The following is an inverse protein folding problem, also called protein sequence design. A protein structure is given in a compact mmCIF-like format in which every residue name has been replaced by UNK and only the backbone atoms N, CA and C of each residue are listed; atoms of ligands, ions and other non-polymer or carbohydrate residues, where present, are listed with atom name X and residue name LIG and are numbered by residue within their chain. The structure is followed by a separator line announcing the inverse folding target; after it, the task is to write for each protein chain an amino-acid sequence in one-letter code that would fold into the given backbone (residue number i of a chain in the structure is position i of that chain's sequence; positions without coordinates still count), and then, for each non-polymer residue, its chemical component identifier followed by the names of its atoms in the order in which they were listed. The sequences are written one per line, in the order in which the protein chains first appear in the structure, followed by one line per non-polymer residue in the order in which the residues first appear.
data_IF_777394894494
#
_entry.id   IF_777394894494
#
_cell.length_a   1.000
_cell.length_b   1.000
_cell.length_c   1.000
_cell.angle_alpha   90.00
_cell.angle_beta   90.00
_cell.angle_gamma   90.00
#
_symmetry.space_group_name_H-M   'P 1'
#
loop_
_entity.id
_entity.type
_entity.pdbx_description
1 polymer ?
#
# COMPACT_ATOMS: atom_id res chain seq x y z
N UNK A 1 -48.45 18.06 -34.33
CA UNK A 1 -47.54 19.26 -34.83
C UNK A 1 -46.80 18.79 -35.43
N UNK A 2 -45.49 18.53 -35.87
CA UNK A 2 -45.45 19.00 -37.33
C UNK A 2 -44.18 19.90 -36.89
N UNK A 3 -43.05 19.85 -37.20
CA UNK A 3 -42.51 19.47 -38.38
C UNK A 3 -40.78 20.45 -38.39
N UNK A 4 -39.62 19.24 -38.63
CA UNK A 4 -38.37 19.26 -39.21
C UNK A 4 -37.23 19.92 -39.61
N UNK A 5 -36.17 19.71 -39.54
CA UNK A 5 -34.97 20.12 -39.89
C UNK A 5 -35.02 20.57 -41.90
N UNK A 6 -33.93 20.94 -42.17
CA UNK A 6 -32.84 20.97 -42.30
C UNK A 6 -31.47 22.07 -42.86
N UNK A 7 -30.36 21.55 -42.77
CA UNK A 7 -29.23 22.08 -43.30
C UNK A 7 -29.23 21.23 -44.81
N UNK A 8 -28.07 21.69 -45.86
CA UNK A 8 -26.74 22.43 -46.15
C UNK A 8 -26.41 22.75 -47.07
N UNK A 9 -25.58 23.89 -47.65
CA UNK A 9 -24.76 23.97 -49.25
C UNK A 9 -23.09 23.75 -49.01
N UNK A 10 -23.28 23.04 -50.56
CA UNK A 10 -21.46 23.32 -50.93
C UNK A 10 -22.29 23.82 -52.13
N UNK A 11 -20.60 24.56 -52.55
CA UNK A 11 -20.20 24.89 -53.73
C UNK A 11 -19.11 25.15 -54.49
N UNK A 12 -18.55 23.78 -55.31
CA UNK A 12 -17.66 24.46 -55.57
C UNK A 12 -17.00 25.45 -57.20
N UNK A 13 -16.49 25.52 -57.35
CA UNK A 13 -15.27 25.61 -58.90
C UNK A 13 -14.32 27.18 -58.76
N UNK A 14 -13.38 27.37 -59.37
CA UNK A 14 -12.51 26.26 -60.44
C UNK A 14 -11.41 27.08 -61.30
N UNK A 15 -9.57 26.78 -60.89
CA UNK A 15 -8.80 26.77 -61.88
C UNK A 15 -8.89 28.03 -62.78
N UNK A 16 -7.79 29.14 -63.31
CA UNK A 16 -6.34 28.43 -64.03
C UNK A 16 -5.48 29.95 -63.99
N UNK A 17 -4.21 29.30 -64.29
CA UNK A 17 -2.94 30.49 -64.38
C UNK A 17 -3.22 30.84 -66.10
N UNK A 18 -2.29 31.50 -66.74
CA UNK A 18 -0.94 32.09 -66.41
C UNK A 18 0.04 33.26 -66.80
N UNK A 19 0.90 33.70 -66.32
CA UNK A 19 1.71 35.12 -67.23
C UNK A 19 3.20 35.55 -66.74
N UNK A 20 3.91 35.17 -67.16
CA UNK A 20 5.47 35.37 -66.75
C UNK A 20 5.74 36.85 -67.73
N UNK A 21 6.90 37.94 -67.96
CA UNK A 21 8.08 37.53 -67.62
C UNK A 21 8.90 38.95 -67.10
N UNK A 22 10.45 38.47 -66.39
CA UNK A 22 11.67 38.63 -66.56
C UNK A 22 12.34 40.04 -67.39
N UNK A 23 13.52 40.75 -67.20
CA UNK A 23 14.24 40.48 -66.88
C UNK A 23 15.78 41.33 -65.85
N UNK A 24 17.05 40.75 -65.84
CA UNK A 24 18.14 41.10 -65.64
C UNK A 24 18.49 42.21 -65.28
N UNK A 25 20.06 42.30 -64.62
CA UNK A 25 21.25 41.04 -64.13
C UNK A 25 22.41 41.70 -63.38
N UNK A 26 23.31 41.10 -62.93
CA UNK A 26 24.53 41.79 -62.95
C UNK A 26 25.45 40.54 -62.15
N UNK A 27 26.47 39.78 -62.61
CA UNK A 27 27.52 39.10 -61.83
C UNK A 27 28.58 39.91 -61.12
N UNK A 28 29.39 39.21 -60.46
CA UNK A 28 30.83 39.30 -60.77
C UNK A 28 31.78 38.29 -59.97
N UNK A 29 32.58 37.40 -60.63
CA UNK A 29 33.34 36.45 -59.88
C UNK A 29 34.66 36.85 -59.53
N UNK A 30 35.24 36.46 -58.03
CA UNK A 30 36.47 36.38 -57.86
C UNK A 30 36.72 34.88 -57.07
N UNK A 31 37.56 34.07 -57.64
CA UNK A 31 37.87 32.90 -57.34
C UNK A 31 39.01 33.19 -56.30
N UNK A 32 38.82 32.75 -55.06
CA UNK A 32 40.01 32.89 -54.21
C UNK A 32 40.15 31.82 -53.19
N UNK A 33 40.69 30.56 -53.06
CA UNK A 33 40.55 29.56 -52.63
C UNK A 33 41.27 29.03 -51.11
N UNK A 34 41.02 28.60 -50.07
CA UNK A 34 41.47 27.68 -49.00
C UNK A 34 42.00 28.27 -47.77
N UNK A 35 41.27 28.44 -46.70
CA UNK A 35 41.64 27.61 -45.35
C UNK A 35 40.88 27.78 -44.19
N UNK A 36 40.73 26.84 -43.60
CA UNK A 36 39.68 26.27 -42.59
C UNK A 36 39.04 27.73 -41.73
N UNK A 37 38.07 27.59 -40.70
CA UNK A 37 37.23 27.27 -39.38
C UNK A 37 36.41 27.16 -39.56
N UNK A 38 35.52 26.32 -39.30
CA UNK A 38 33.82 26.18 -38.90
C UNK A 38 34.16 26.68 -37.44
N UNK A 39 34.17 27.16 -36.65
CA UNK A 39 33.69 27.07 -35.11
C UNK A 39 32.39 26.90 -35.06
N UNK A 40 32.14 25.22 -34.92
CA UNK A 40 31.31 24.53 -34.63
C UNK A 40 30.47 24.95 -33.32
N UNK A 41 29.25 25.39 -32.77
CA UNK A 41 28.91 25.42 -31.71
C UNK A 41 28.61 24.29 -31.10
N UNK A 42 29.45 23.40 -30.35
CA UNK A 42 28.98 22.27 -29.71
C UNK A 42 27.68 22.51 -28.88
N UNK A 43 26.53 21.35 -29.08
CA UNK A 43 25.43 21.54 -27.93
C UNK A 43 26.42 21.10 -26.79
N UNK A 44 26.25 21.65 -25.60
CA UNK A 44 26.62 21.45 -24.44
C UNK A 44 25.07 21.73 -23.28
N UNK A 45 23.93 20.82 -23.65
CA UNK A 45 23.24 20.81 -23.17
C UNK A 45 22.01 19.53 -22.93
N UNK A 46 22.70 18.26 -23.65
CA UNK A 46 21.87 17.26 -23.74
C UNK A 46 22.99 16.12 -23.29
N UNK A 47 24.07 15.89 -22.76
CA UNK A 47 24.54 14.83 -22.13
C UNK A 47 24.42 14.84 -20.70
N UNK A 48 24.57 15.96 -19.93
CA UNK A 48 24.08 15.91 -18.62
C UNK A 48 22.89 15.51 -18.23
N UNK A 49 22.08 14.98 -18.69
CA UNK A 49 20.55 14.64 -17.93
C UNK A 49 20.71 13.09 -18.02
N UNK A 50 20.90 12.46 -19.21
CA UNK A 50 21.10 11.16 -19.61
C UNK A 50 21.94 10.51 -18.65
N UNK A 51 23.43 10.71 -18.19
CA UNK A 51 24.31 10.03 -17.54
C UNK A 51 24.08 10.07 -15.62
N UNK A 52 22.86 11.07 -15.03
CA UNK A 52 23.14 11.03 -13.77
C UNK A 52 22.46 10.05 -12.71
N UNK A 53 21.63 9.33 -13.57
CA UNK A 53 21.32 8.23 -13.23
C UNK A 53 22.19 6.56 -12.70
N UNK A 54 22.79 6.72 -13.70
CA UNK A 54 24.00 5.63 -13.08
C UNK A 54 24.39 4.82 -11.99
N UNK A 55 24.52 5.73 -11.02
CA UNK A 55 25.22 5.74 -9.55
C UNK A 55 23.71 5.91 -8.37
N UNK A 56 22.44 5.67 -8.63
CA UNK A 56 21.46 5.77 -7.60
C UNK A 56 22.23 3.91 -6.78
N UNK A 57 22.32 3.97 -6.10
CA UNK A 57 22.40 2.83 -4.83
C UNK A 57 21.31 2.58 -4.78
N UNK A 58 20.41 1.69 -4.82
CA UNK A 58 19.27 1.10 -4.75
C UNK A 58 19.06 0.51 -3.17
N UNK A 59 18.25 0.69 -2.13
CA UNK A 59 18.82 0.11 -0.82
C UNK A 59 17.25 -1.03 -1.24
N UNK A 60 17.38 -1.95 -0.87
CA UNK A 60 17.04 -3.55 -0.74
C UNK A 60 15.85 -3.34 0.66
N UNK A 61 14.29 -3.49 0.12
CA UNK A 61 13.51 -3.38 1.46
C UNK A 61 13.30 -4.90 1.81
N UNK A 62 13.48 -4.87 2.97
CA UNK A 62 13.44 -6.05 3.50
C UNK A 62 12.07 -6.05 4.39
N UNK A 63 10.88 -6.61 4.40
CA UNK A 63 9.50 -6.27 5.02
C UNK A 63 9.92 -7.12 6.39
N UNK A 64 10.45 -6.62 7.38
CA UNK A 64 11.05 -7.32 8.24
C UNK A 64 9.70 -7.55 9.50
N UNK A 65 9.37 -8.95 9.55
CA UNK A 65 8.44 -8.90 11.34
C UNK A 65 8.82 -8.21 12.20
N UNK A 66 8.67 -7.29 12.70
CA UNK A 66 9.23 -6.86 14.31
C UNK A 66 8.63 -7.97 15.40
N UNK A 67 9.95 -8.93 15.69
CA UNK A 67 9.88 -9.72 17.29
C UNK A 67 9.44 -8.61 18.24
N UNK A 68 8.70 -8.74 19.28
CA UNK A 68 8.67 -9.22 20.45
C UNK A 68 8.32 -7.39 21.21
N UNK A 69 7.63 -7.82 22.08
CA UNK A 69 7.12 -6.67 22.94
C UNK A 69 5.67 -5.80 22.19
N UNK A 70 4.74 -6.02 22.38
CA UNK A 70 3.46 -5.00 22.63
C UNK A 70 3.01 -3.90 21.85
N UNK A 71 4.26 -3.58 20.61
CA UNK A 71 3.70 -2.67 20.17
C UNK A 71 4.39 -2.54 18.48
N UNK A 72 3.89 -3.94 18.15
CA UNK A 72 4.78 -4.41 16.94
C UNK A 72 5.15 -3.04 16.15
N UNK A 73 6.37 -2.86 16.10
CA UNK A 73 7.34 -2.15 15.25
C UNK A 73 8.10 -2.98 14.04
N UNK A 74 7.33 -2.10 12.56
CA UNK A 74 8.19 -3.07 11.53
C UNK A 74 8.69 -1.53 10.78
N UNK A 75 10.11 -1.65 10.45
CA UNK A 75 10.61 -0.81 9.92
C UNK A 75 11.49 -1.19 8.47
N UNK A 76 11.09 -0.49 7.47
CA UNK A 76 11.28 -0.37 6.26
C UNK A 76 12.45 0.85 5.93
N UNK A 77 13.24 0.64 5.28
CA UNK A 77 13.57 1.70 4.90
C UNK A 77 13.36 3.15 5.41
N UNK A 78 13.76 3.76 5.63
CA UNK A 78 13.59 5.19 6.23
C UNK A 78 11.93 5.80 6.52
N UNK A 79 10.96 4.32 6.72
CA UNK A 79 9.90 4.69 7.14
C UNK A 79 9.37 3.58 8.64
N UNK A 80 8.49 3.95 9.19
CA UNK A 80 8.62 3.00 10.50
C UNK A 80 7.02 3.19 10.97
N UNK A 81 6.56 2.00 11.45
CA UNK A 81 5.40 1.65 11.14
C UNK A 81 5.07 0.91 12.47
N UNK A 82 4.31 1.82 13.53
CA UNK A 82 3.39 1.54 14.36
C UNK A 82 2.33 1.64 14.89
N UNK A 83 1.70 0.17 15.79
CA UNK A 83 1.08 -0.41 16.01
C UNK A 83 -0.01 0.46 17.45
N UNK A 84 -0.93 0.48 17.21
CA UNK A 84 -1.85 0.74 18.94
C UNK A 84 -2.82 0.52 18.93
N UNK A 85 -3.14 -0.03 19.65
CA UNK A 85 -4.91 -0.77 20.19
C UNK A 85 -4.75 -2.21 19.58
N UNK A 86 -5.25 -3.06 19.90
CA UNK A 86 -5.61 -4.33 19.59
C UNK A 86 -5.19 -5.64 20.49
N UNK A 87 -5.56 -6.12 21.55
CA UNK A 87 -4.91 -7.57 22.32
C UNK A 87 -3.86 -8.37 21.27
N UNK A 88 -2.95 -8.23 21.97
CA UNK A 88 -1.63 -8.64 21.01
C UNK A 88 -1.68 -10.30 20.95
N UNK A 89 -2.73 -11.03 21.65
CA UNK A 89 -2.43 -12.93 22.10
C UNK A 89 -3.36 -13.81 20.81
N UNK A 90 -3.14 -13.85 19.95
CA UNK A 90 -3.91 -15.60 19.19
C UNK A 90 -4.39 -14.60 17.75
N UNK A 91 -4.54 -13.09 17.53
CA UNK A 91 -4.82 -12.60 16.40
C UNK A 91 -3.78 -12.50 15.31
N UNK A 92 -4.30 -12.23 14.21
CA UNK A 92 -3.51 -12.08 12.91
C UNK A 92 -4.11 -11.16 12.01
N UNK A 93 -3.22 -10.82 10.82
CA UNK A 93 -3.60 -10.23 9.57
C UNK A 93 -5.34 -10.26 9.07
N UNK A 94 -5.79 -9.32 9.24
CA UNK A 94 -7.14 -9.26 8.20
C UNK A 94 -6.84 -9.13 6.03
N UNK A 95 -7.76 -10.08 6.18
CA UNK A 95 -7.44 -10.99 4.69
C UNK A 95 -8.75 -9.40 4.22
N UNK A 96 -8.08 -8.46 3.59
CA UNK A 96 -8.93 -7.86 2.75
C UNK A 96 -9.67 -8.12 1.84
N UNK A 97 -11.20 -7.49 1.73
CA UNK A 97 -12.38 -7.82 0.96
C UNK A 97 -11.75 -7.85 -0.59
N UNK A 98 -11.37 -6.70 -0.92
CA UNK A 98 -10.58 -6.25 -1.54
C UNK A 98 -8.99 -6.76 -1.97
N UNK A 99 -8.32 -7.53 -2.75
CA UNK A 99 -6.88 -7.22 -3.25
C UNK A 99 -6.47 -6.94 -4.51
N UNK A 100 -7.15 -5.60 -4.55
CA UNK A 100 -6.35 -4.91 -5.59
C UNK A 100 -5.29 -3.83 -6.30
N UNK A 101 -5.41 -3.78 -4.14
CA UNK A 101 -3.70 -3.10 -3.96
C UNK A 101 -2.61 -4.02 -3.50
N UNK A 102 -1.56 -3.42 -4.27
CA UNK A 102 -0.60 -4.59 -4.21
C UNK A 102 0.83 -3.38 -3.89
N UNK A 103 1.58 -3.15 -3.31
CA UNK A 103 3.02 -2.38 -2.89
C UNK A 103 3.30 -1.95 -3.86
N UNK A 104 4.00 -0.70 -4.08
CA UNK A 104 4.68 -0.31 -5.23
C UNK A 104 6.21 -0.97 -5.39
N UNK A 105 6.33 -1.41 -6.42
CA UNK A 105 7.40 -1.85 -6.78
C UNK A 105 9.17 -1.51 -6.60
N UNK A 106 8.88 -0.03 -6.36
CA UNK A 106 10.51 0.61 -6.17
C UNK A 106 9.73 1.77 -5.22
N UNK A 107 10.31 2.37 -4.49
CA UNK A 107 9.67 3.60 -4.05
C UNK A 107 11.12 4.88 -3.12
N UNK A 108 11.02 5.99 -3.12
CA UNK A 108 11.82 6.81 -2.40
C UNK A 108 12.05 6.81 -0.64
N UNK A 109 13.15 6.71 0.21
CA UNK A 109 12.85 6.89 1.28
C UNK A 109 14.29 7.75 1.74
N UNK A 110 14.25 8.69 2.89
CA UNK A 110 15.61 8.92 3.52
C UNK A 110 16.21 8.07 3.81
N UNK A 111 17.15 7.26 3.74
CA UNK A 111 17.87 6.49 4.30
C UNK A 111 19.47 6.30 4.77
N UNK A 112 19.62 8.05 4.56
CA UNK A 112 21.27 7.73 4.74
C UNK A 112 21.86 9.68 5.24
N UNK A 113 21.99 9.79 6.72
CA UNK A 113 22.77 11.03 7.14
C UNK A 113 23.77 10.95 5.76
N UNK A 114 24.50 12.29 6.04
CA UNK A 114 25.80 13.10 5.37
C UNK A 114 26.79 11.76 5.46
N UNK A 115 27.01 11.45 6.80
CA UNK A 115 28.16 10.92 7.23
C UNK A 115 28.15 9.44 6.74
N UNK A 116 27.16 8.95 6.97
CA UNK A 116 26.55 7.26 6.14
C UNK A 116 26.16 7.46 4.65
N UNK A 117 25.74 8.58 4.07
CA UNK A 117 25.68 8.60 2.69
C UNK A 117 27.50 8.67 1.59
N UNK A 118 28.14 9.30 2.70
CA UNK A 118 29.91 8.92 2.20
C UNK A 118 30.16 8.22 2.06
N UNK A 119 30.44 7.55 3.59
CA UNK A 119 30.89 6.34 4.05
C UNK A 119 30.17 4.83 3.46
N UNK A 120 28.76 4.79 2.69
CA UNK A 120 28.10 4.06 1.93
C UNK A 120 29.00 4.15 0.77
N UNK A 121 29.68 5.10 0.11
CA UNK A 121 30.03 5.41 -1.40
C UNK A 121 31.67 4.94 -1.38
N UNK A 122 32.29 5.02 -0.54
CA UNK A 122 33.67 4.42 -0.28
C UNK A 122 33.61 2.84 -0.12
N UNK A 123 32.68 2.36 0.67
CA UNK A 123 32.52 0.90 1.03
C UNK A 123 32.12 0.35 -0.63
N UNK A 124 31.46 1.20 -1.36
CA UNK A 124 31.15 0.21 -2.95
C UNK A 124 32.20 0.45 -3.72
N UNK A 125 33.25 1.40 -3.06
CA UNK A 125 34.34 2.02 -4.01
C UNK A 125 35.52 0.87 -3.54
N UNK A 126 35.31 0.74 -2.52
CA UNK A 126 36.44 -0.53 -1.76
C UNK A 126 35.72 -2.29 -2.44
N UNK A 127 34.61 -2.36 -2.20
CA UNK A 127 33.82 -3.83 -2.74
C UNK A 127 33.80 -3.56 -4.39
N UNK A 128 34.77 -2.81 -5.07
CA UNK A 128 34.19 -2.80 -6.95
C UNK A 128 35.44 -2.77 -7.62
N UNK A 129 35.98 -3.82 -8.10
CA UNK A 129 36.73 -4.52 -8.70
C UNK A 129 37.60 -2.91 -9.60
N UNK A 130 38.25 -2.85 -10.00
CA UNK A 130 39.31 -1.64 -10.54
C UNK A 130 38.78 -1.35 -12.22
N UNK A 131 38.63 -3.06 -12.66
CA UNK A 131 38.37 -2.91 -14.00
C UNK A 131 37.18 -2.57 -14.49
N UNK A 132 36.11 -2.27 -13.39
CA UNK A 132 34.48 -2.46 -14.16
C UNK A 132 33.99 -0.86 -14.18
N UNK A 133 34.74 -0.11 -14.64
CA UNK A 133 34.43 1.39 -14.46
C UNK A 133 34.15 1.94 -13.31
N UNK A 134 34.95 1.39 -11.89
CA UNK A 134 34.95 2.20 -10.93
C UNK A 134 35.75 3.40 -11.06
N UNK A 135 36.78 4.18 -11.77
CA UNK A 135 37.15 5.42 -12.14
C UNK A 135 36.20 6.49 -12.34
N UNK A 136 35.30 6.04 -13.13
CA UNK A 136 34.25 6.87 -13.84
C UNK A 136 33.41 6.71 -12.88
N UNK A 137 32.68 5.95 -12.03
CA UNK A 137 32.35 6.01 -11.02
C UNK A 137 32.50 7.14 -9.91
N UNK A 138 33.49 7.04 -9.67
CA UNK A 138 34.54 8.13 -8.34
C UNK A 138 34.35 9.29 -9.43
N UNK A 139 34.85 9.25 -10.32
CA UNK A 139 34.77 10.69 -10.93
C UNK A 139 33.05 11.54 -11.32
N UNK A 140 32.02 10.75 -11.71
CA UNK A 140 30.84 11.38 -10.92
C UNK A 140 29.97 11.40 -9.97
N UNK A 141 30.96 10.52 -9.07
CA UNK A 141 30.02 10.80 -7.88
C UNK A 141 30.70 12.15 -6.99
N UNK A 142 31.99 12.62 -7.05
CA UNK A 142 32.51 13.53 -7.24
C UNK A 142 32.15 14.72 -7.56
N UNK A 143 31.81 14.69 -8.57
CA UNK A 143 31.40 15.78 -9.77
C UNK A 143 29.58 16.05 -8.77
N UNK A 144 29.34 15.26 -8.47
CA UNK A 144 27.77 15.09 -8.05
C UNK A 144 27.26 15.46 -6.48
N UNK A 145 28.48 15.18 -6.01
CA UNK A 145 28.12 15.21 -4.47
C UNK A 145 29.42 15.68 -3.49
N UNK A 146 30.66 15.24 -3.88
CA UNK A 146 32.09 15.51 -3.55
C UNK A 146 32.09 17.64 -3.43
N UNK A 147 33.62 17.76 -2.55
CA UNK A 147 34.37 18.77 -1.86
C UNK A 147 33.66 20.02 -2.46
N UNK A 148 33.41 20.16 -4.19
CA UNK A 148 32.97 21.45 -4.92
C UNK A 148 32.08 21.17 -5.58
N UNK A 149 30.86 20.10 -4.83
CA UNK A 149 29.54 20.11 -5.91
C UNK A 149 28.66 21.26 -4.99
N UNK A 150 27.17 20.90 -5.50
CA UNK A 150 26.66 21.88 -4.64
C UNK A 150 26.08 21.19 -3.35
N UNK A 151 26.41 20.18 -3.06
CA UNK A 151 26.73 19.41 -1.93
C UNK A 151 27.30 19.86 -1.09
N UNK A 152 28.28 20.57 -1.18
CA UNK A 152 30.14 20.41 -0.18
C UNK A 152 30.37 19.04 0.62
N UNK A 153 30.46 18.13 -0.16
CA UNK A 153 31.07 16.84 0.31
C UNK A 153 30.02 16.50 1.12
N UNK A 154 29.15 15.66 0.38
CA UNK A 154 28.02 15.14 0.74
C UNK A 154 27.40 15.61 2.06
N UNK A 155 26.83 17.04 1.98
CA UNK A 155 26.33 17.92 3.27
C UNK A 155 27.05 17.35 4.49
N UNK A 156 28.32 16.66 4.73
CA UNK A 156 28.78 16.86 6.15
C UNK A 156 28.84 17.84 7.09
N UNK A 157 28.70 18.79 6.79
CA UNK A 157 28.29 20.46 7.33
C UNK A 157 27.03 20.52 7.70
N UNK A 158 26.30 19.66 7.08
CA UNK A 158 24.99 19.79 7.39
C UNK A 158 24.29 18.33 8.37
N UNK A 159 25.24 17.95 8.80
CA UNK A 159 24.84 16.54 9.73
C UNK A 159 23.27 16.78 10.69
N UNK A 160 22.68 16.21 10.64
CA UNK A 160 20.83 16.47 11.18
C UNK A 160 20.49 17.25 10.72
N UNK A 161 20.39 18.25 9.79
CA UNK A 161 19.50 19.14 9.35
C UNK A 161 18.58 18.56 8.05
N UNK A 162 19.11 17.39 7.80
CA UNK A 162 18.28 16.45 6.88
C UNK A 162 18.78 15.22 6.58
N UNK A 163 17.98 14.45 5.25
CA UNK A 163 18.75 12.97 4.85
C UNK A 163 19.01 12.81 3.47
N UNK A 164 19.58 12.05 3.17
CA UNK A 164 19.54 11.70 1.69
C UNK A 164 18.48 10.41 1.25
N UNK A 165 17.86 11.02 0.13
CA UNK A 165 16.76 10.26 -0.38
C UNK A 165 17.28 9.08 -1.47
N UNK A 166 17.17 8.03 -1.13
CA UNK A 166 17.51 6.96 -2.07
C UNK A 166 16.40 6.45 -2.72
N UNK A 167 16.84 5.88 -4.10
CA UNK A 167 15.75 4.63 -4.10
C UNK A 167 15.41 3.24 -3.73
N UNK A 168 14.37 2.93 -3.30
CA UNK A 168 14.19 1.32 -2.51
C UNK A 168 13.76 0.44 -3.00
N UNK A 169 14.20 -0.69 -3.51
CA UNK A 169 13.24 -1.53 -4.36
C UNK A 169 12.79 -2.58 -3.32
N UNK A 170 11.42 -2.59 -3.46
CA UNK A 170 10.61 -3.70 -3.11
C UNK A 170 10.46 -5.25 -3.91
N UNK A 171 11.39 -5.87 -2.79
CA UNK A 171 12.07 -7.06 -3.13
C UNK A 171 10.68 -8.23 -2.64
N UNK A 172 9.41 -7.99 -2.32
CA UNK A 172 7.96 -8.53 -2.55
C UNK A 172 7.48 -8.24 -3.82
N UNK A 173 7.95 -7.66 -4.43
CA UNK A 173 6.69 -7.16 -5.64
C UNK A 173 7.16 -8.38 -6.73
N UNK A 174 6.76 -8.91 -7.62
CA UNK A 174 6.88 -9.76 -8.74
C UNK A 174 7.09 -8.75 -9.83
N UNK A 175 6.39 -7.52 -9.28
CA UNK A 175 7.02 -6.31 -10.97
C UNK A 175 8.53 -5.93 -10.78
N UNK A 176 9.10 -6.93 -11.26
CA UNK A 176 10.87 -6.85 -12.05
C UNK A 176 11.32 -5.93 -12.57
N UNK A 177 10.38 -4.99 -13.64
CA UNK A 177 10.64 -3.88 -14.28
C UNK A 177 10.25 -3.05 -13.58
N UNK A 178 8.97 -2.90 -12.89
CA UNK A 178 8.67 -1.77 -11.99
C UNK A 178 9.57 -1.30 -10.89
N UNK A 179 10.60 -2.23 -10.15
CA UNK A 179 11.73 -2.42 -9.28
C UNK A 179 12.92 -1.62 -9.69
N UNK A 180 12.89 -0.99 -10.86
CA UNK A 180 13.85 -0.21 -11.50
C UNK A 180 13.22 1.04 -11.85
N UNK A 181 11.89 1.37 -11.63
CA UNK A 181 11.40 2.46 -12.22
C UNK A 181 11.77 3.78 -11.45
N UNK A 182 12.16 3.64 -10.33
CA UNK A 182 13.04 4.61 -9.05
C UNK A 182 14.23 5.10 -9.69
N UNK A 183 14.49 5.75 -10.65
CA UNK A 183 15.60 6.05 -10.97
C UNK A 183 16.28 7.14 -10.75
N UNK A 184 15.94 8.49 -10.19
CA UNK A 184 16.01 9.58 -9.65
C UNK A 184 17.20 9.59 -8.88
N UNK A 185 18.23 10.37 -9.55
CA UNK A 185 19.79 10.46 -8.76
C UNK A 185 19.41 10.73 -6.87
N UNK A 186 19.83 9.88 -6.09
CA UNK A 186 20.17 10.29 -4.51
C UNK A 186 20.01 11.85 -4.34
N UNK A 187 18.83 12.49 -3.55
CA UNK A 187 18.79 14.06 -3.62
C UNK A 187 18.65 14.41 -1.87
N UNK A 188 19.01 15.29 -1.63
CA UNK A 188 18.86 15.59 -0.41
C UNK A 188 17.39 16.69 0.14
N UNK A 189 17.05 16.10 1.17
CA UNK A 189 15.73 16.83 1.75
C UNK A 189 16.15 17.68 3.29
N UNK A 190 15.69 18.86 3.66
CA UNK A 190 15.73 19.27 4.61
C UNK A 190 14.88 18.43 5.64
N UNK A 191 15.10 18.35 6.84
CA UNK A 191 13.87 18.05 7.40
C UNK A 191 12.74 19.39 8.00
N UNK A 192 11.70 18.67 7.44
CA UNK A 192 10.95 19.79 7.43
C UNK A 192 10.50 20.31 6.45
N UNK A 193 11.42 20.54 5.57
CA UNK A 193 10.52 20.42 4.22
C UNK A 193 9.81 19.52 3.33
N UNK A 194 9.30 19.78 2.52
CA UNK A 194 8.50 19.06 1.89
C UNK A 194 9.67 18.17 0.75
N UNK A 195 9.83 16.91 0.81
CA UNK A 195 10.40 16.01 -1.03
C UNK A 195 9.66 16.27 -2.13
N UNK A 196 10.80 16.81 -2.73
CA UNK A 196 10.31 16.82 -4.26
C UNK A 196 9.03 16.08 -5.02
N UNK A 197 8.30 16.90 -5.53
CA UNK A 197 6.73 16.14 -6.09
C UNK A 197 7.49 15.16 -7.35
N UNK A 198 7.56 14.14 -7.12
CA UNK A 198 8.96 13.67 -7.84
C UNK A 198 7.64 11.77 -8.04
N UNK A 199 7.48 11.05 -8.62
CA UNK A 199 6.74 9.44 -8.89
C UNK A 199 7.96 8.69 -7.87
N UNK A 200 7.45 8.18 -6.67
CA UNK A 200 7.70 7.11 -5.91
C UNK A 200 8.08 7.68 -4.37
N UNK A 201 8.00 8.93 -4.68
CA UNK A 201 8.19 9.58 -2.97
C UNK A 201 6.89 9.36 -2.60
N UNK A 202 7.38 8.72 -1.70
CA UNK A 202 5.70 8.19 -0.29
C UNK A 202 4.71 9.19 -0.07
N UNK A 203 3.50 8.91 -0.36
CA UNK A 203 2.44 9.48 -0.60
C UNK A 203 1.82 9.52 0.76
N UNK A 204 1.03 10.16 1.48
CA UNK A 204 -0.31 9.83 2.38
C UNK A 204 -0.71 8.47 2.37
N UNK A 205 -1.12 8.29 0.86
CA UNK A 205 -2.37 7.59 0.38
C UNK A 205 -1.34 5.92 0.20
N UNK A 206 -0.31 6.28 -0.47
CA UNK A 206 0.70 5.09 0.37
C UNK A 206 0.96 4.57 1.28
N UNK A 207 1.47 5.74 2.46
CA UNK A 207 1.93 5.18 3.42
C UNK A 207 0.04 4.38 4.52
N UNK A 208 -0.75 4.99 3.91
CA UNK A 208 -1.95 4.66 4.70
C UNK A 208 -2.10 3.05 4.02
N UNK A 209 -2.21 2.86 2.78
CA UNK A 209 -1.82 1.13 2.34
C UNK A 209 -1.08 0.18 2.69
N UNK A 210 0.14 1.40 3.29
CA UNK A 210 1.29 0.25 3.60
C UNK A 210 0.84 -0.02 5.09
N UNK A 211 0.29 0.62 5.96
CA UNK A 211 -0.22 1.25 6.86
C UNK A 211 -1.17 0.03 7.51
N UNK A 212 -2.23 -0.41 6.12
CA UNK A 212 -3.30 -1.44 6.04
C UNK A 212 -2.71 -2.83 5.82
N UNK A 213 -1.54 -2.85 4.61
CA UNK A 213 -1.01 -4.10 4.82
C UNK A 213 -0.11 -4.56 6.06
N UNK A 214 -0.23 -4.08 7.20
CA UNK A 214 0.86 -3.79 8.36
C UNK A 214 -0.72 -4.40 9.34
N UNK A 215 -1.84 -3.78 9.18
CA UNK A 215 -2.75 -4.42 10.33
C UNK A 215 -2.97 -5.55 11.07
N UNK A 216 -2.51 -6.01 12.09
CA UNK A 216 -2.98 -7.16 12.67
C UNK A 216 -4.05 -6.86 13.58
N UNK A 217 -5.18 -7.71 13.69
CA UNK A 217 -6.66 -7.63 14.98
C UNK A 217 -6.57 -8.59 15.88
N UNK A 218 -7.13 -8.19 16.92
CA UNK A 218 -7.10 -9.57 17.46
C UNK A 218 -8.14 -10.71 17.46
N UNK A 219 -7.77 -12.10 18.63
CA UNK A 219 -8.52 -13.28 17.66
C UNK A 219 -10.18 -13.25 18.17
N UNK A 220 -10.98 -13.55 17.07
CA UNK A 220 -12.36 -13.64 16.82
C UNK A 220 -12.35 -14.58 17.87
N UNK A 221 -12.50 -14.98 19.31
CA UNK A 221 -13.10 -15.86 19.79
C UNK A 221 -14.61 -15.45 20.13
N UNK A 222 -15.66 -16.73 19.61
CA UNK A 222 -17.05 -16.28 19.39
C UNK A 222 -17.56 -16.91 20.67
N UNK A 223 -18.16 -16.28 21.66
CA UNK A 223 -18.90 -17.43 22.76
C UNK A 223 -20.07 -17.83 22.42
N UNK A 224 -20.31 -19.14 22.92
CA UNK A 224 -21.69 -19.75 22.08
C UNK A 224 -22.75 -20.06 23.12
N UNK A 225 -23.93 -20.22 23.58
CA UNK A 225 -24.99 -21.02 24.11
C UNK A 225 -25.26 -22.02 23.60
N UNK A 226 -25.99 -23.54 23.28
CA UNK A 226 -24.46 -23.89 24.77
C UNK A 226 -23.45 -24.20 24.05
N UNK A 227 -22.17 -24.04 25.00
CA UNK A 227 -21.10 -24.02 24.97
C UNK A 227 -20.28 -25.28 24.32
N UNK A 228 -20.70 -26.27 24.06
CA UNK A 228 -19.88 -27.69 23.73
C UNK A 228 -21.03 -28.48 22.99
N UNK A 229 -21.87 -28.92 23.45
CA UNK A 229 -23.29 -29.95 23.08
C UNK A 229 -23.97 -29.32 22.39
N UNK A 230 -24.07 -29.14 21.05
CA UNK A 230 -25.27 -28.88 20.06
C UNK A 230 -26.41 -29.82 20.18
N UNK A 231 -27.63 -29.20 19.80
CA UNK A 231 -28.74 -30.23 19.91
C UNK A 231 -29.57 -29.78 18.48
N UNK A 232 -30.04 -30.93 17.85
CA UNK A 232 -31.03 -30.81 16.59
C UNK A 232 -32.18 -29.77 16.99
N UNK A 233 -32.33 -28.80 16.24
CA UNK A 233 -33.69 -27.67 16.58
C UNK A 233 -33.56 -27.62 17.93
N UNK A 234 -32.45 -27.27 18.41
CA UNK A 234 -32.15 -26.28 19.56
C UNK A 234 -31.20 -24.62 19.07
N UNK A 235 -31.33 -23.58 18.57
CA UNK A 235 -31.13 -22.68 18.93
C UNK A 235 -29.69 -22.48 19.77
N UNK A 236 -28.54 -22.50 18.70
CA UNK A 236 -27.16 -21.94 19.60
C UNK A 236 -27.13 -20.53 19.49
N UNK A 237 -26.90 -19.71 20.89
CA UNK A 237 -26.76 -18.18 20.69
C UNK A 237 -25.28 -18.04 20.79
N UNK A 238 -25.02 -17.04 19.86
CA UNK A 238 -23.45 -16.24 19.97
C UNK A 238 -23.86 -15.00 20.05
N UNK A 239 -22.20 -14.52 21.11
CA UNK A 239 -21.53 -13.27 20.65
C UNK A 239 -20.25 -12.88 21.12
N UNK A 240 -20.11 -12.07 20.94
CA UNK A 240 -19.02 -11.47 20.98
C UNK A 240 -18.62 -9.71 22.16
N UNK A 241 -17.87 -10.72 23.55
CA UNK A 241 -17.86 -9.10 24.20
C UNK A 241 -17.04 -8.47 23.56
N UNK A 242 -17.29 -7.10 23.63
CA UNK A 242 -16.57 -5.93 23.55
C UNK A 242 -15.13 -5.71 24.05
N UNK A 243 -15.07 -5.97 24.49
CA UNK A 243 -13.93 -6.28 25.62
C UNK A 243 -12.30 -6.22 24.33
N UNK A 244 -12.63 -7.83 24.20
CA UNK A 244 -11.99 -8.60 23.51
C UNK A 244 -11.32 -8.45 21.66
N UNK A 245 -12.21 -7.47 21.64
CA UNK A 245 -12.42 -6.86 19.80
C UNK A 245 -12.12 -5.54 19.46
N UNK A 246 -11.35 -4.78 20.29
CA UNK A 246 -11.31 -3.40 20.36
C UNK A 246 -10.34 -2.58 18.49
N UNK A 247 -10.81 -1.34 18.35
CA UNK A 247 -10.21 -0.77 17.01
C UNK A 247 -9.06 -1.36 16.84
N UNK A 248 -7.96 -0.89 16.51
CA UNK A 248 -6.57 -1.24 16.18
C UNK A 248 -6.00 0.33 14.75
N UNK A 249 -5.05 0.61 15.53
CA UNK A 249 -4.86 2.21 14.76
C UNK A 249 -3.20 1.42 14.33
N UNK A 250 -3.03 1.63 13.08
CA UNK A 250 -1.59 1.55 12.38
C UNK A 250 -0.94 2.76 11.97
N UNK A 251 -0.04 3.06 12.05
CA UNK A 251 1.12 4.67 11.41
C UNK A 251 1.82 4.30 11.26
N UNK A 252 1.64 4.35 9.85
CA UNK A 252 2.99 4.69 8.81
C UNK A 252 3.31 6.11 8.62
N UNK A 253 4.71 6.18 8.99
CA UNK A 253 5.68 7.63 8.65
C UNK A 253 6.83 7.49 8.29
N UNK A 254 7.07 8.61 7.40
CA UNK A 254 9.30 9.14 6.84
C UNK A 254 9.39 9.47 8.33
N UNK A 255 10.75 9.32 8.64
CA UNK A 255 11.39 9.40 9.60
C UNK A 255 11.78 11.20 9.31
N UNK A 256 11.42 11.84 10.40
CA UNK A 256 11.99 13.43 9.82
C UNK A 256 11.35 14.18 9.29
N UNK A 257 10.02 13.55 8.45
CA UNK A 257 9.36 14.48 7.77
C UNK A 257 7.93 14.54 8.33
N UNK A 258 6.97 15.55 7.93
CA UNK A 258 5.52 15.38 7.83
C UNK A 258 4.92 14.73 6.98
N UNK A 259 5.13 13.57 6.77
CA UNK A 259 4.47 12.41 6.00
C UNK A 259 4.01 11.24 7.02
N UNK A 260 3.06 10.98 7.06
CA UNK A 260 2.53 10.29 7.55
C UNK A 260 0.71 9.52 6.87
N UNK A 261 0.82 8.48 7.46
CA UNK A 261 -0.77 7.83 7.32
C UNK A 261 -1.22 7.08 8.42
N UNK A 262 -2.25 7.04 9.21
CA UNK A 262 -2.84 6.59 10.35
C UNK A 262 -4.06 5.43 9.91
N UNK A 263 -3.95 4.45 10.00
CA UNK A 263 -5.20 3.72 9.09
C UNK A 263 -5.80 2.64 10.41
N UNK A 264 -6.92 3.12 10.48
CA UNK A 264 -7.83 2.29 11.54
C UNK A 264 -9.22 1.47 11.48
N UNK A 265 -8.95 0.27 11.85
CA UNK A 265 -9.56 -0.52 11.74
C UNK A 265 -10.58 -1.03 12.82
N UNK A 266 -12.00 -0.35 12.75
CA UNK A 266 -12.91 -0.69 14.03
C UNK A 266 -13.69 -2.02 13.18
N UNK A 267 -14.22 -2.78 14.10
CA UNK A 267 -15.14 -3.99 14.17
C UNK A 267 -16.62 -3.73 13.75
N UNK A 268 -17.30 -4.44 12.50
CA UNK A 268 -18.50 -3.73 11.91
C UNK A 268 -19.37 -4.69 11.79
N UNK A 269 -18.99 -6.49 11.51
CA UNK A 269 -19.98 -7.11 11.84
C UNK A 269 -19.33 -8.68 11.92
N UNK A 270 -20.41 -9.62 12.72
CA UNK A 270 -19.74 -10.83 12.37
C UNK A 270 -20.54 -11.79 11.63
N UNK A 271 -19.97 -12.09 10.88
CA UNK A 271 -20.32 -13.37 9.49
C UNK A 271 -20.49 -14.60 10.04
N UNK A 272 -21.90 -15.34 10.31
CA UNK A 272 -21.59 -17.19 10.75
C UNK A 272 -21.77 -18.03 9.94
N UNK A 273 -20.80 -18.77 9.34
CA UNK A 273 -21.03 -19.35 8.40
C UNK A 273 -20.76 -21.23 8.93
N UNK A 274 -22.69 -21.64 8.90
CA UNK A 274 -22.46 -23.00 9.85
C UNK A 274 -22.40 -24.33 9.57
N UNK A 275 -20.64 -24.29 8.30
CA UNK A 275 -20.42 -25.49 7.81
C UNK A 275 -21.75 -26.35 6.93
N UNK A 276 -22.65 -26.13 7.09
CA UNK A 276 -23.59 -26.99 6.34
C UNK A 276 -24.86 -26.32 6.03
N UNK A 277 -25.49 -26.84 4.78
CA UNK A 277 -26.83 -26.95 4.58
C UNK A 277 -27.85 -27.06 5.36
N UNK A 278 -27.51 -27.89 5.98
CA UNK A 278 -28.37 -28.39 7.44
C UNK A 278 -28.36 -27.66 8.09
N UNK A 279 -28.51 -26.44 7.89
CA UNK A 279 -28.51 -25.39 9.38
C UNK A 279 -29.26 -24.02 9.30
N UNK A 280 -30.45 -22.93 9.98
CA UNK A 280 -30.78 -21.85 10.03
C UNK A 280 -30.24 -21.06 10.71
N UNK A 281 -29.63 -19.57 10.20
CA UNK A 281 -28.82 -18.64 10.51
C UNK A 281 -29.86 -18.01 11.28
N UNK A 282 -29.87 -17.13 12.50
CA UNK A 282 -30.17 -16.00 13.22
C UNK A 282 -28.68 -14.88 13.40
N UNK A 283 -29.26 -13.73 12.69
CA UNK A 283 -30.48 -13.51 11.65
C UNK A 283 -30.32 -14.39 10.36
N UNK A 284 -31.43 -14.57 9.64
CA UNK A 284 -31.13 -15.14 8.28
C UNK A 284 -30.33 -15.08 7.64
N UNK A 285 -29.14 -13.69 7.35
CA UNK A 285 -28.39 -13.22 6.53
C UNK A 285 -27.05 -14.19 7.45
N UNK A 286 -27.18 -14.27 8.58
CA UNK A 286 -26.03 -15.12 8.89
C UNK A 286 -25.14 -13.69 9.39
N UNK A 287 -25.49 -12.40 8.83
CA UNK A 287 -24.30 -11.52 9.25
C UNK A 287 -25.18 -10.61 10.92
N UNK A 288 -24.29 -10.50 11.63
CA UNK A 288 -24.70 -10.14 13.04
C UNK A 288 -23.50 -8.67 13.02
N UNK A 289 -24.83 -7.60 13.20
CA UNK A 289 -24.16 -6.33 13.39
C UNK A 289 -23.90 -5.82 14.55
N UNK A 290 -22.67 -5.08 14.29
CA UNK A 290 -22.39 -4.10 15.91
C UNK A 290 -22.93 -3.72 16.91
N UNK A 291 -23.39 -3.88 17.78
CA UNK A 291 -24.51 -2.87 18.45
C UNK A 291 -24.05 -1.88 19.05
N UNK A 292 -24.77 -1.50 20.01
CA UNK A 292 -24.54 -0.27 20.65
C UNK A 292 -23.27 -0.78 22.04
N UNK A 293 -22.51 0.42 22.34
CA UNK A 293 -21.24 -0.06 22.85
C UNK A 293 -19.74 -0.83 22.26
N UNK A 294 -20.46 -1.51 20.87
CA UNK A 294 -19.64 -2.77 20.33
C UNK A 294 -19.71 -3.62 20.83
N UNK A 295 -20.75 -4.15 21.35
CA UNK A 295 -21.44 -5.71 21.64
C UNK A 295 -22.06 -6.45 20.21
N UNK A 296 -21.35 -7.21 19.66
CA UNK A 296 -21.96 -8.10 18.92
C UNK A 296 -22.81 -9.57 19.14
N UNK A 297 -24.25 -9.57 19.08
CA UNK A 297 -24.80 -10.27 19.47
C UNK A 297 -25.35 -10.34 20.91
N UNK A 298 -26.01 -10.94 21.69
CA UNK A 298 -26.26 -10.75 23.16
C UNK A 298 -25.93 -12.23 23.93
N UNK A 299 -25.23 -12.46 25.17
CA UNK A 299 -25.58 -13.50 25.76
C UNK A 299 -26.72 -13.84 26.47
N UNK A 300 -26.69 -15.26 26.54
CA UNK A 300 -28.23 -16.02 26.42
C UNK A 300 -28.62 -15.87 27.71
N UNK A 301 -29.91 -14.99 27.71
CA UNK A 301 -30.51 -14.27 29.06
C UNK A 301 -30.76 -15.78 29.87
N UNK A 302 -30.86 -16.91 29.84
CA UNK A 302 -30.95 -17.95 31.32
C UNK A 302 -32.44 -18.13 30.48
N UNK A 303 -32.82 -19.47 31.46
CA UNK A 303 -34.53 -19.83 30.78
C UNK A 303 -34.67 -20.13 29.69
N UNK A 304 -36.29 -20.18 29.27
CA UNK A 304 -36.40 -20.85 27.61
C UNK A 304 -36.72 -19.67 26.75
N UNK A 305 -36.24 -18.65 26.05
CA UNK A 305 -36.58 -17.43 25.75
C UNK A 305 -37.12 -18.36 24.33
N UNK A 306 -38.68 -17.67 24.40
CA UNK A 306 -39.07 -17.70 23.34
C UNK A 306 -39.08 -17.14 22.02
N UNK A 307 -38.07 -16.15 22.08
CA UNK A 307 -37.35 -15.49 20.67
C UNK A 307 -35.80 -15.81 20.59
N UNK A 308 -35.42 -16.06 18.88
CA UNK A 308 -34.65 -16.58 18.35
C UNK A 308 -33.10 -15.91 18.59
N UNK A 309 -31.97 -16.20 18.75
CA UNK A 309 -31.26 -15.13 19.57
C UNK A 309 -30.48 -14.54 18.21
N UNK A 310 -30.82 -13.03 18.54
CA UNK A 310 -30.05 -11.75 17.84
C UNK A 310 -28.65 -12.24 16.93
N UNK A 311 -27.74 -13.23 17.15
CA UNK A 311 -26.88 -13.89 16.75
C UNK A 311 -26.92 -15.12 16.82
N UNK A 312 -27.03 -16.34 15.66
CA UNK A 312 -26.51 -17.60 16.52
C UNK A 312 -26.82 -18.60 14.64
N UNK A 313 -27.18 -19.82 15.33
CA UNK A 313 -27.19 -20.89 14.07
C UNK A 313 -28.16 -21.91 14.61
N UNK A 314 -28.96 -22.68 13.68
CA UNK A 314 -29.51 -23.85 14.94
C UNK A 314 -29.28 -25.06 13.43
N UNK A 315 -28.92 -26.36 13.65
CA UNK A 315 -28.71 -27.03 12.98
C UNK A 315 -29.68 -28.31 13.18
N UNK A 316 -30.31 -28.27 11.64
CA UNK A 316 -31.42 -29.47 11.35
C UNK A 316 -30.89 -30.68 11.13
N UNK A 317 -29.56 -31.01 11.42
CA UNK A 317 -29.45 -32.65 11.38
C UNK A 317 -27.62 -32.94 12.12
N UNK A 318 -28.09 -34.31 13.23
CA UNK A 318 -26.83 -34.74 13.95
C UNK A 318 -25.24 -35.06 13.25
N UNK A 319 -24.61 -34.75 13.78
CA UNK A 319 -23.14 -34.94 13.43
C UNK A 319 -22.89 -36.64 13.49
N UNK A 320 -23.72 -37.67 14.24
CA UNK A 320 -23.16 -39.04 14.54
C UNK A 320 -22.42 -39.45 13.65
N UNK A 321 -22.65 -39.42 12.00
CA UNK A 321 -22.59 -40.15 11.05
C UNK A 321 -21.81 -39.60 9.72
N UNK A 322 -21.47 -38.29 10.33
CA UNK A 322 -20.83 -37.32 9.11
C UNK A 322 -19.48 -36.36 9.85
N UNK A 323 -19.49 -36.69 11.35
CA UNK A 323 -18.27 -36.16 11.82
C UNK A 323 -18.87 -34.49 12.22
N UNK A 324 -18.36 -33.95 12.85
CA UNK A 324 -18.68 -32.42 13.08
C UNK A 324 -18.92 -31.25 12.25
N UNK A 325 -19.19 -30.36 12.39
CA UNK A 325 -19.56 -28.84 11.19
C UNK A 325 -18.50 -28.03 11.74
N UNK A 326 -17.79 -27.91 10.61
CA UNK A 326 -16.79 -26.42 10.70
C UNK A 326 -17.65 -25.12 11.08
N UNK A 327 -18.03 -24.71 12.18
CA UNK A 327 -18.60 -23.48 12.79
C UNK A 327 -17.76 -22.29 12.07
N UNK A 328 -17.38 -21.55 11.24
CA UNK A 328 -16.81 -20.58 11.06
C UNK A 328 -17.19 -19.42 11.48
N UNK A 329 -16.85 -18.16 11.73
CA UNK A 329 -16.80 -16.84 12.15
C UNK A 329 -15.73 -15.66 11.71
N UNK A 330 -16.51 -15.10 10.85
CA UNK A 330 -15.81 -13.81 10.17
C UNK A 330 -16.04 -12.31 11.20
N UNK A 331 -15.18 -12.03 11.64
CA UNK A 331 -15.36 -11.10 11.81
C UNK A 331 -14.84 -9.58 11.34
N UNK A 332 -15.53 -8.64 10.57
CA UNK A 332 -15.89 -7.91 9.42
C UNK A 332 -14.78 -6.92 10.33
N UNK A 333 -13.39 -5.95 9.83
CA UNK A 333 -13.27 -4.57 9.93
C UNK A 333 -13.70 -3.55 9.01
N UNK A 334 -14.64 -2.27 9.38
CA UNK A 334 -14.38 -1.32 8.23
C UNK A 334 -12.75 -0.61 8.40
N UNK A 335 -12.71 -0.26 7.43
CA UNK A 335 -11.02 0.23 7.95
C UNK A 335 -11.31 2.33 7.36
N UNK A 336 -11.02 2.58 7.56
CA UNK A 336 -10.67 4.28 7.20
C UNK A 336 -8.92 4.70 7.52
N UNK A 337 -9.05 5.60 6.50
CA UNK A 337 -7.16 6.34 7.19
C UNK A 337 -7.08 8.04 7.07
N UNK A 338 -6.47 8.44 7.54
CA UNK A 338 -6.05 10.29 8.21
C UNK A 338 -4.86 10.26 7.80
N UNK A 339 -4.18 10.85 6.98
CA UNK A 339 -2.66 11.62 7.13
C UNK A 339 -2.20 12.90 6.92
N UNK A 340 -1.36 13.33 6.76
CA UNK A 340 -0.51 14.92 6.84
C UNK A 340 -1.12 15.32 5.58
N UNK A 341 -1.18 16.60 5.63
CA UNK A 341 -1.93 17.68 4.63
C UNK A 341 -3.35 17.38 5.16
N UNK A 342 -3.92 16.90 6.00
CA UNK A 342 -5.52 16.60 5.95
C UNK A 342 -5.96 15.67 5.12
N UNK A 343 -5.01 14.57 4.35
CA UNK A 343 -5.97 13.87 3.43
C UNK A 343 -5.88 12.49 4.19
N UNK A 344 -7.07 11.94 3.74
CA UNK A 344 -7.73 10.62 4.19
C UNK A 344 -9.17 9.71 3.19
N UNK A 345 -9.75 9.07 3.58
CA UNK A 345 -10.44 8.54 3.05
C UNK A 345 -10.82 6.96 3.35
N UNK A 346 -11.79 5.95 3.13
CA UNK A 346 -11.67 4.77 3.25
C UNK A 346 -11.09 3.83 2.45
N UNK A 347 -10.66 2.59 3.51
CA UNK A 347 -9.84 1.68 2.66
C UNK A 347 -10.68 0.52 2.46
N UNK A 348 -10.68 -0.89 1.98
CA UNK A 348 -11.37 -1.79 1.54
C UNK A 348 -11.11 -2.70 2.95
N UNK A 349 -12.76 -2.44 3.24
CA UNK A 349 -13.16 -3.84 4.63
C UNK A 349 -11.66 -4.74 4.81
N UNK A 350 -11.74 -5.44 5.76
CA UNK A 350 -10.88 -6.38 6.26
C UNK A 350 -11.82 -7.59 7.15
N UNK A 351 -11.38 -8.78 6.75
CA UNK A 351 -11.93 -9.92 7.66
C UNK A 351 -10.96 -10.58 8.26
N UNK A 352 -10.86 -11.05 9.89
CA UNK A 352 -10.75 -12.27 10.22
C UNK A 352 -11.23 -12.90 10.49
N UNK A 353 -11.13 -14.86 10.06
CA UNK A 353 -12.24 -15.82 10.01
C UNK A 353 -11.38 -16.98 11.17
N UNK A 354 -12.09 -17.31 12.26
CA UNK A 354 -12.22 -18.10 13.10
C UNK A 354 -13.10 -19.22 12.89
N UNK A 355 -12.37 -20.71 13.06
CA UNK A 355 -13.30 -22.12 13.04
C UNK A 355 -13.44 -22.80 14.24
N UNK A 356 -14.23 -23.68 14.66
CA UNK A 356 -14.51 -24.32 14.91
C UNK A 356 -15.05 -25.98 14.91
N UNK A 357 -14.98 -26.47 15.43
CA UNK A 357 -15.73 -28.09 15.41
C UNK A 357 -17.16 -27.99 16.14
N UNK A 358 -18.12 -27.98 15.82
CA UNK A 358 -19.30 -28.10 16.27
C UNK A 358 -19.88 -29.75 16.32
N UNK A 359 -20.29 -30.02 17.38
CA UNK A 359 -20.92 -31.45 17.48
C UNK A 359 -22.15 -31.12 17.47
N UNK A 360 -23.32 -32.09 17.07
CA UNK A 360 -24.45 -31.92 17.03
C UNK A 360 -25.20 -33.65 17.48
N UNK A 361 -25.89 -33.58 18.61
CA UNK A 361 -26.90 -34.69 18.68
C UNK A 361 -28.22 -34.41 18.69
N UNK A 362 -28.75 -35.50 18.77
CA UNK A 362 -30.47 -35.75 18.37
C UNK A 362 -30.70 -36.33 19.51
N UNK A 363 -32.06 -36.11 20.16
CA UNK A 363 -32.18 -36.22 21.79
C UNK A 363 -33.96 -36.65 21.26
N UNK A 364 -33.68 -38.20 21.16
CA UNK A 364 -35.09 -39.01 21.21
C UNK A 364 -35.90 -39.47 22.60
N UNK A 365 -36.98 -38.83 22.31
CA UNK A 365 -37.73 -39.32 23.95
C UNK A 365 -38.85 -40.68 23.19
N UNK A 366 -38.38 -41.41 23.75
CA UNK A 366 -39.29 -42.34 23.97
C UNK A 366 -40.60 -42.32 25.10
N UNK A 367 -41.37 -42.01 24.51
CA UNK A 367 -43.31 -41.43 25.44
C UNK A 367 -43.11 -43.06 25.50
N UNK A 368 -43.51 -43.95 26.69
CA UNK A 368 -44.24 -45.06 27.42
C UNK A 368 -45.77 -45.44 27.78
#
# INVERSE_FOLDING_TARGET
MLSQHPLPDEGRTAARSPGRPRPAAALLFTLGALLAAQLAHAPQASAEEENRGRFNRNTEDTSGQGGGDDRGLSAHAGITITTRGGNTGGGGPISSADTSWTPPPCYYAPTYTPTEFKQSFEDYLNNTPLHSGKGEAARMHEEAYGEDSEYNDHNLDREGEGMWWTSVINTASNDHEGQLACDEPTFWVDFGDAPPDIPGVPTPELLAELAYANTRVPETAIETNPEAEHTVNLPTWIWLDAADYQPVEVTAQVEGYDIWATTRAEPSALTIRPGTEDASLHPSSGTCPTGDGGAIGTPFPGGAPEQAPPCGVTYLRATHATGPYQLSAGLTWSVAWQGSGGTGGDLPDGTYTTAQDVEVQEIQTIVR
#
